data_IF_583275778927
#
_entry.id   IF_583275778927
#
_cell.length_a   1.000
_cell.length_b   1.000
_cell.length_c   1.000
_cell.angle_alpha   90.00
_cell.angle_beta   90.00
_cell.angle_gamma   90.00
#
_symmetry.space_group_name_H-M   'P 1'
#
loop_
_entity.id
_entity.type
_entity.pdbx_description
1 polymer ?
#
# COMPACT_ATOMS: atom_id res chain seq x y z
N UNK A 1 -17.74 -6.02 4.03
CA UNK A 1 -19.42 -4.48 3.47
C UNK A 1 -18.41 -3.64 2.76
N UNK A 2 -18.65 -3.97 1.26
CA UNK A 2 -18.65 -2.84 0.84
C UNK A 2 -20.49 -2.11 0.65
N UNK A 3 -20.98 -1.93 1.64
CA UNK A 3 -21.96 -1.48 1.82
C UNK A 3 -22.07 0.31 1.93
N UNK A 4 -21.43 0.53 0.60
CA UNK A 4 -21.83 2.01 0.37
C UNK A 4 -21.39 1.95 -0.95
N UNK A 5 -22.10 3.17 -1.61
CA UNK A 5 -22.49 3.03 -3.22
C UNK A 5 -20.83 3.61 -3.93
N UNK A 6 -19.99 3.58 -3.42
CA UNK A 6 -18.76 5.00 -3.75
C UNK A 6 -17.98 4.15 -4.33
N UNK A 7 -17.71 2.78 -4.53
CA UNK A 7 -16.84 2.21 -5.62
C UNK A 7 -17.45 2.29 -7.35
N UNK A 8 -18.46 3.44 -7.45
CA UNK A 8 -19.18 3.24 -8.95
C UNK A 8 -18.80 4.86 -9.23
N UNK A 9 -19.27 5.64 -8.71
CA UNK A 9 -18.32 7.21 -8.55
C UNK A 9 -16.99 7.62 -8.38
N UNK A 10 -16.58 9.00 -8.45
CA UNK A 10 -15.14 9.15 -8.33
C UNK A 10 -15.25 9.45 -6.65
N UNK A 11 -14.06 8.66 -6.13
CA UNK A 11 -13.86 8.68 -4.33
C UNK A 11 -12.96 9.90 -4.56
N UNK A 12 -13.84 10.93 -4.38
CA UNK A 12 -13.00 12.27 -3.61
C UNK A 12 -12.59 11.94 -2.49
N UNK A 13 -11.24 12.48 -2.25
CA UNK A 13 -10.40 12.46 -1.28
C UNK A 13 -9.76 14.03 -1.10
N UNK A 14 -10.90 14.50 -0.28
CA UNK A 14 -10.78 16.27 -0.16
C UNK A 14 -9.12 16.41 -0.03
N UNK A 15 -8.73 16.20 1.17
CA UNK A 15 -7.63 16.09 2.35
C UNK A 15 -6.02 14.96 1.60
N UNK A 16 -6.77 14.61 1.31
CA UNK A 16 -5.58 13.93 0.30
C UNK A 16 -4.60 14.47 -1.16
N UNK A 17 -2.76 15.04 -1.13
CA UNK A 17 -2.79 15.23 -2.18
C UNK A 17 -2.61 14.28 -3.25
N UNK A 18 -2.31 14.42 -4.71
CA UNK A 18 -1.89 13.73 -5.30
C UNK A 18 -0.57 13.18 -4.83
N UNK A 19 0.16 13.55 -4.65
CA UNK A 19 1.42 12.46 -3.98
C UNK A 19 1.15 11.91 -2.92
N UNK A 20 0.58 12.13 -1.85
CA UNK A 20 0.04 11.42 -1.01
C UNK A 20 -0.79 10.18 -1.54
N UNK A 21 -1.49 10.30 -2.00
CA UNK A 21 -2.53 9.08 -2.81
C UNK A 21 -1.63 8.26 -3.68
N UNK A 22 -0.83 8.75 -4.45
CA UNK A 22 -0.04 8.20 -5.31
C UNK A 22 1.56 7.40 -4.64
N UNK A 23 1.95 7.95 -3.58
CA UNK A 23 2.53 7.07 -2.29
C UNK A 23 1.72 6.03 -1.69
N UNK A 24 0.56 6.26 -1.38
CA UNK A 24 -0.16 4.77 -0.48
C UNK A 24 -0.55 4.22 -1.67
N UNK A 25 -0.76 4.55 -3.30
CA UNK A 25 -1.04 3.24 -4.59
C UNK A 25 0.22 2.50 -4.27
N UNK A 26 1.50 3.65 -4.04
CA UNK A 26 2.35 2.67 -4.27
C UNK A 26 2.71 1.69 -3.03
N UNK A 27 2.23 1.97 -2.24
CA UNK A 27 2.23 0.73 -0.77
C UNK A 27 1.25 -0.04 -0.40
N UNK A 28 0.47 -0.27 -1.49
CA UNK A 28 -0.51 -1.24 -1.33
C UNK A 28 -0.30 -2.26 -2.42
N UNK A 29 0.59 -1.82 -3.52
CA UNK A 29 0.83 -2.82 -5.02
C UNK A 29 2.24 -3.10 -4.16
N UNK A 30 3.07 -2.71 -3.53
CA UNK A 30 4.61 -3.42 -3.00
C UNK A 30 3.68 -4.43 -1.99
N UNK A 31 3.01 -4.69 -1.26
CA UNK A 31 2.70 -5.80 0.09
C UNK A 31 1.36 -6.66 -0.56
N UNK A 32 0.63 -5.93 -1.45
CA UNK A 32 -0.17 -7.09 -2.35
C UNK A 32 0.81 -8.41 -3.42
N UNK A 33 1.53 -7.72 -3.91
CA UNK A 33 2.63 -8.56 -4.56
C UNK A 33 3.39 -9.28 -3.38
N UNK A 34 3.65 -8.88 -2.65
CA UNK A 34 4.64 -9.50 -1.40
C UNK A 34 3.68 -10.73 -1.14
N UNK A 35 2.65 -10.24 -0.03
CA UNK A 35 1.75 -11.30 0.35
C UNK A 35 1.34 -12.64 -0.37
N UNK A 36 1.30 -12.70 -1.75
CA UNK A 36 1.35 -13.95 -2.96
C UNK A 36 2.46 -14.54 -2.72
N UNK A 37 3.69 -14.31 -2.37
CA UNK A 37 4.94 -14.88 -2.15
C UNK A 37 4.64 -15.39 -0.77
N UNK A 38 3.66 -15.11 0.14
CA UNK A 38 3.61 -15.56 1.48
C UNK A 38 3.00 -17.06 2.39
N UNK A 39 2.75 -17.96 1.03
CA UNK A 39 2.38 -18.76 1.86
C UNK A 39 3.34 -19.77 2.52
N UNK A 40 4.46 -19.37 1.96
CA UNK A 40 5.97 -20.00 2.71
C UNK A 40 6.66 -19.07 3.30
N UNK A 41 6.19 -18.31 4.14
CA UNK A 41 6.42 -17.26 5.05
C UNK A 41 8.14 -17.74 5.10
N UNK A 42 8.64 -16.99 4.11
CA UNK A 42 10.52 -16.98 4.10
C UNK A 42 10.68 -15.81 5.50
N UNK A 43 11.45 -15.73 6.52
CA UNK A 43 11.89 -15.08 7.25
C UNK A 43 12.93 -13.29 6.29
N UNK A 44 13.26 -14.10 5.34
CA UNK A 44 13.72 -12.73 4.42
C UNK A 44 12.98 -11.78 3.57
N UNK A 45 11.79 -12.08 3.54
CA UNK A 45 10.56 -11.78 2.85
C UNK A 45 10.31 -10.30 3.75
N UNK A 46 9.79 -10.62 5.21
CA UNK A 46 9.67 -10.02 5.70
C UNK A 46 10.33 -8.70 6.56
N UNK A 47 11.71 -9.00 7.03
CA UNK A 47 12.49 -8.35 6.70
C UNK A 47 13.48 -7.24 5.92
N UNK A 48 12.90 -7.49 4.43
CA UNK A 48 12.68 -7.08 2.91
C UNK A 48 11.69 -6.23 3.14
N UNK A 49 10.55 -6.35 3.74
CA UNK A 49 9.42 -5.28 3.19
C UNK A 49 9.80 -4.36 4.66
N UNK A 50 10.23 -4.86 5.98
CA UNK A 50 10.52 -4.27 6.87
C UNK A 50 11.73 -3.14 6.59
N UNK A 51 12.56 -3.16 6.01
CA UNK A 51 13.69 -2.86 5.17
C UNK A 51 13.49 -1.23 4.11
N UNK A 52 12.04 -2.41 3.59
CA UNK A 52 11.87 -1.21 2.41
C UNK A 52 10.62 -0.22 2.83
N UNK A 53 9.87 -0.48 4.09
CA UNK A 53 8.80 0.57 4.64
C UNK A 53 9.47 1.76 5.63
N UNK A 54 10.78 1.08 6.47
CA UNK A 54 11.41 2.31 6.51
C UNK A 54 12.27 3.29 5.42
N UNK A 55 12.88 3.07 4.32
CA UNK A 55 12.79 4.25 3.50
C UNK A 55 11.66 4.37 2.60
N UNK A 56 10.46 3.89 2.81
CA UNK A 56 9.55 4.63 2.10
C UNK A 56 9.07 5.32 2.73
N UNK A 57 8.57 5.52 4.10
CA UNK A 57 8.53 6.16 5.06
C UNK A 57 9.26 7.87 4.92
N UNK A 58 10.66 7.94 4.85
CA UNK A 58 11.29 8.87 4.63
C UNK A 58 11.05 9.84 3.68
N UNK A 59 10.25 10.97 4.53
CA UNK A 59 9.60 12.03 3.64
C UNK A 59 10.96 12.60 3.09
N UNK A 60 11.18 12.64 1.79
CA UNK A 60 12.80 14.28 1.67
C UNK A 60 11.78 15.25 1.08
#
# INVERSE_FOLDING_TARGET
MFEDDCADDDILFPNVTSKALSKAIEYCNKHDKTSKFDDLATTGIDDYLKAWDNNFVKVN
#
